data_IF_259416062060
#
_entry.id   IF_259416062060
#
_cell.length_a   1.000
_cell.length_b   1.000
_cell.length_c   1.000
_cell.angle_alpha   90.00
_cell.angle_beta   90.00
_cell.angle_gamma   90.00
#
_symmetry.space_group_name_H-M   'P 1'
#
loop_
_entity.id
_entity.type
_entity.pdbx_description
1 polymer ?
#
# COMPACT_ATOMS: atom_id res chain seq x y z
N UNK A 1 9.58 24.84 -10.29
CA UNK A 1 9.74 23.56 -9.65
C UNK A 1 9.09 22.81 -10.76
N UNK A 2 10.03 21.35 -10.53
CA UNK A 2 9.92 20.51 -12.23
C UNK A 2 8.49 19.79 -12.14
N UNK A 3 8.37 19.42 -12.92
CA UNK A 3 7.46 18.03 -13.11
C UNK A 3 7.52 16.75 -12.56
N UNK A 4 6.55 16.84 -11.59
CA UNK A 4 6.13 15.51 -10.45
C UNK A 4 6.54 16.20 -8.92
N UNK A 5 7.17 17.10 -8.87
CA UNK A 5 7.79 18.15 -7.84
C UNK A 5 6.08 18.16 -6.78
N UNK A 6 6.29 18.20 -5.29
CA UNK A 6 5.57 18.89 -4.12
C UNK A 6 5.57 20.61 -4.93
N UNK A 7 3.94 20.13 -5.02
CA UNK A 7 3.56 21.88 -5.02
C UNK A 7 3.69 22.31 -3.48
N UNK A 8 3.35 23.87 -2.95
CA UNK A 8 3.19 24.14 -1.71
C UNK A 8 2.14 23.64 -0.68
N UNK A 9 1.29 23.46 -1.55
CA UNK A 9 -0.06 23.28 -0.92
C UNK A 9 0.16 21.31 -0.36
N UNK A 10 0.67 20.43 -1.14
CA UNK A 10 1.24 19.09 -0.90
C UNK A 10 2.17 19.37 0.42
N UNK A 11 3.40 20.20 -0.16
CA UNK A 11 4.11 20.42 0.79
C UNK A 11 3.78 20.67 2.19
N UNK A 12 3.17 21.63 2.19
CA UNK A 12 2.79 22.22 4.12
C UNK A 12 1.63 20.74 4.48
N UNK A 13 1.21 20.42 4.10
CA UNK A 13 0.86 18.88 4.33
C UNK A 13 0.97 18.39 5.06
N UNK A 14 2.39 17.92 4.56
CA UNK A 14 3.25 16.97 4.30
C UNK A 14 4.27 17.48 5.55
N UNK A 15 5.00 18.72 5.72
CA UNK A 15 5.72 19.34 6.65
C UNK A 15 5.77 19.07 7.68
N UNK A 16 4.74 19.45 8.27
CA UNK A 16 4.53 18.92 9.69
C UNK A 16 4.89 17.51 10.58
N UNK A 17 4.97 16.18 9.75
CA UNK A 17 5.01 15.11 9.92
C UNK A 17 6.45 14.28 9.78
N UNK A 18 7.09 15.68 9.46
CA UNK A 18 8.62 14.59 9.49
C UNK A 18 9.44 14.93 10.77
N UNK A 19 10.20 13.81 10.76
CA UNK A 19 11.12 14.00 12.02
C UNK A 19 11.85 14.84 11.97
N UNK A 20 12.10 15.90 13.33
CA UNK A 20 12.87 16.94 13.71
C UNK A 20 14.11 16.58 13.63
N UNK A 21 15.23 17.53 13.12
CA UNK A 21 16.65 17.51 13.58
C UNK A 21 17.04 17.28 15.01
N UNK A 22 16.80 16.38 15.73
CA UNK A 22 17.45 16.24 17.00
C UNK A 22 18.00 14.78 17.13
N UNK A 23 19.05 14.72 17.59
CA UNK A 23 20.16 14.03 18.08
C UNK A 23 21.81 14.38 16.99
N UNK A 24 22.54 13.40 17.51
CA UNK A 24 23.89 13.00 17.05
C UNK A 24 23.85 12.07 15.93
N UNK A 25 24.30 13.08 14.48
CA UNK A 25 23.79 12.32 13.41
C UNK A 25 24.18 13.57 12.08
N UNK A 26 24.25 14.78 12.16
CA UNK A 26 24.20 15.64 11.21
C UNK A 26 23.08 16.17 10.90
N UNK A 27 22.72 17.33 10.62
CA UNK A 27 21.08 17.96 9.92
C UNK A 27 20.82 17.40 8.67
N UNK A 28 19.67 16.90 8.76
CA UNK A 28 18.91 16.36 7.21
C UNK A 28 19.10 17.48 6.68
N UNK A 29 19.69 16.94 5.68
CA UNK A 29 19.02 17.73 3.86
C UNK A 29 17.92 18.05 3.70
N UNK A 30 17.55 19.17 2.90
CA UNK A 30 16.36 19.59 2.73
C UNK A 30 14.89 18.65 2.81
N UNK A 31 14.46 18.40 3.55
CA UNK A 31 12.97 17.21 3.06
C UNK A 31 12.59 17.23 1.66
N UNK A 32 12.10 18.57 1.35
CA UNK A 32 11.15 18.89 0.08
C UNK A 32 12.03 18.45 -0.73
N UNK A 33 13.65 18.93 -1.15
CA UNK A 33 14.14 18.29 -1.71
C UNK A 33 14.74 16.91 -2.32
N UNK A 34 14.73 16.46 -1.10
CA UNK A 34 15.21 14.92 -1.28
C UNK A 34 13.66 13.74 -1.77
N UNK A 35 12.52 14.12 -1.01
CA UNK A 35 11.62 13.54 -1.53
C UNK A 35 10.87 14.14 -3.00
N UNK A 36 11.12 15.19 -3.42
CA UNK A 36 10.71 15.55 -4.78
C UNK A 36 11.56 14.57 -5.70
N UNK A 37 13.48 14.23 -5.21
CA UNK A 37 14.18 13.25 -5.75
C UNK A 37 13.30 11.98 -6.06
N UNK A 38 12.93 11.54 -4.60
CA UNK A 38 12.15 10.42 -4.52
C UNK A 38 11.60 10.00 -5.67
N UNK A 39 10.32 11.20 -5.79
CA UNK A 39 9.26 10.94 -6.37
C UNK A 39 9.37 11.11 -8.07
N UNK A 40 10.70 12.01 -8.34
CA UNK A 40 10.72 11.85 -9.64
C UNK A 40 11.48 10.42 -9.71
N UNK A 41 12.49 9.67 -9.24
CA UNK A 41 12.43 8.17 -9.48
C UNK A 41 11.24 7.48 -9.46
N UNK A 42 10.34 7.53 -8.15
CA UNK A 42 9.19 6.54 -8.59
C UNK A 42 7.98 6.69 -9.62
N UNK A 43 8.19 8.02 -10.48
CA UNK A 43 7.41 8.54 -11.53
C UNK A 43 8.11 8.23 -13.09
N UNK A 44 9.46 8.26 -12.91
CA UNK A 44 10.38 7.58 -13.92
C UNK A 44 10.54 6.38 -14.46
N UNK A 45 10.97 5.63 -13.44
CA UNK A 45 11.52 4.18 -12.95
C UNK A 45 12.94 4.35 -13.19
N UNK A 46 13.88 5.65 -13.46
CA UNK A 46 15.47 5.17 -13.83
C UNK A 46 15.86 4.81 -12.19
N UNK A 47 17.54 4.40 -12.62
CA UNK A 47 18.42 4.08 -11.85
C UNK A 47 18.64 5.21 -10.82
N UNK A 48 18.55 5.14 -9.64
CA UNK A 48 19.25 6.43 -8.54
C UNK A 48 20.29 7.18 -8.62
N UNK A 49 21.61 6.15 -9.73
CA UNK A 49 22.55 7.09 -10.12
C UNK A 49 22.24 8.04 -11.45
N UNK A 50 21.34 8.04 -12.08
CA UNK A 50 20.72 8.73 -12.99
C UNK A 50 19.66 10.39 -12.87
N UNK A 51 19.55 10.38 -11.17
CA UNK A 51 18.92 11.52 -10.52
C UNK A 51 19.42 12.92 -11.26
N UNK A 52 18.58 12.84 -11.93
CA UNK A 52 18.68 14.91 -11.98
C UNK A 52 20.04 15.51 -10.75
N UNK A 53 20.85 16.44 -10.92
CA UNK A 53 21.60 16.67 -10.14
C UNK A 53 21.03 17.76 -9.11
N UNK A 54 19.89 18.67 -9.46
CA UNK A 54 18.83 19.58 -8.62
C UNK A 54 18.74 18.73 -7.97
N UNK A 55 18.36 17.58 -7.64
CA UNK A 55 17.75 17.03 -5.89
C UNK A 55 18.77 17.08 -5.39
N UNK A 56 20.18 17.30 -5.40
CA UNK A 56 21.19 16.46 -4.41
C UNK A 56 21.84 15.37 -5.04
N UNK A 57 23.06 14.82 -4.41
CA UNK A 57 23.58 13.51 -3.94
C UNK A 57 22.56 12.78 -4.22
N UNK A 58 23.04 11.68 -5.42
CA UNK A 58 21.65 10.58 -5.67
C UNK A 58 21.88 9.50 -4.26
N UNK A 59 22.97 9.25 -3.66
CA UNK A 59 23.18 8.27 -2.32
C UNK A 59 22.69 8.82 -0.97
N UNK A 60 22.30 10.00 -0.93
CA UNK A 60 22.23 10.81 -0.09
C UNK A 60 20.37 10.26 -0.02
N UNK A 61 19.93 10.60 -1.52
CA UNK A 61 18.33 10.44 -1.34
C UNK A 61 18.03 9.17 -1.43
N UNK A 62 18.85 7.80 -1.89
CA UNK A 62 18.70 6.21 -1.90
C UNK A 62 18.68 6.19 -0.90
N UNK A 63 19.74 6.37 0.09
CA UNK A 63 20.00 6.34 1.62
C UNK A 63 18.83 6.53 2.64
N UNK A 64 18.24 7.81 1.99
CA UNK A 64 17.18 8.76 2.48
C UNK A 64 15.60 7.63 2.81
N UNK A 65 15.42 7.26 1.65
CA UNK A 65 14.38 6.12 1.11
C UNK A 65 14.57 4.99 1.66
N UNK A 66 15.27 4.11 1.53
CA UNK A 66 15.87 2.78 1.78
C UNK A 66 15.76 2.86 3.83
N UNK A 67 16.54 3.97 4.45
CA UNK A 67 16.52 4.25 6.03
C UNK A 67 15.00 4.39 6.53
N UNK A 68 13.68 4.98 5.73
CA UNK A 68 12.52 5.53 5.34
C UNK A 68 11.71 4.46 5.91
N UNK A 69 12.13 3.49 4.89
CA UNK A 69 11.02 2.39 4.49
C UNK A 69 11.73 1.63 5.62
N UNK A 70 13.03 1.23 5.88
CA UNK A 70 13.02 0.37 6.80
C UNK A 70 12.51 0.69 8.54
N UNK A 71 12.31 2.12 8.91
CA UNK A 71 11.98 2.26 9.89
C UNK A 71 10.80 2.52 10.33
N UNK A 72 9.65 2.74 9.01
CA UNK A 72 8.56 3.09 9.07
C UNK A 72 7.83 3.96 9.28
N UNK A 73 9.20 5.06 9.03
CA UNK A 73 8.90 6.65 8.67
C UNK A 73 7.75 6.92 7.40
N UNK A 74 8.00 6.29 6.33
CA UNK A 74 6.70 6.38 5.15
C UNK A 74 5.43 6.08 6.07
N UNK A 75 5.22 4.83 6.77
CA UNK A 75 4.40 4.08 7.02
C UNK A 75 3.42 5.45 8.03
N UNK A 76 4.18 5.68 8.76
CA UNK A 76 3.81 7.07 9.60
C UNK A 76 3.35 8.33 8.98
N UNK A 77 4.04 8.80 8.09
CA UNK A 77 3.54 9.81 6.61
C UNK A 77 2.08 9.26 6.17
N UNK A 78 2.24 8.26 5.81
CA UNK A 78 0.70 7.80 5.15
C UNK A 78 -0.36 7.95 6.24
N UNK A 79 -0.20 7.17 7.35
CA UNK A 79 -0.62 7.88 8.70
C UNK A 79 -1.59 9.33 9.10
N UNK A 80 -0.45 9.76 9.13
CA UNK A 80 -0.78 11.23 9.27
C UNK A 80 -1.74 12.01 8.70
N UNK A 81 -1.31 11.81 6.96
CA UNK A 81 -2.06 12.57 6.21
C UNK A 81 -3.11 11.98 5.65
N UNK A 82 -3.70 10.61 6.25
CA UNK A 82 -5.00 9.29 6.47
C UNK A 82 -5.52 10.08 7.60
N UNK A 83 -4.58 11.02 8.51
CA UNK A 83 -5.41 11.30 9.60
C UNK A 83 -6.03 12.84 9.49
N UNK A 84 -5.10 13.26 8.97
CA UNK A 84 -5.55 14.89 8.29
C UNK A 84 -6.98 14.68 7.41
N UNK A 85 -6.70 13.71 6.66
CA UNK A 85 -8.38 13.47 5.57
C UNK A 85 -9.69 12.82 6.10
N UNK A 86 -9.19 12.69 7.28
CA UNK A 86 -10.25 11.96 7.81
C UNK A 86 -10.54 13.16 8.85
N UNK A 87 -10.29 13.81 9.35
CA UNK A 87 -10.34 15.03 10.62
C UNK A 87 -11.39 15.86 9.25
N UNK A 88 -10.97 15.72 8.09
CA UNK A 88 -11.88 17.07 7.35
C UNK A 88 -12.75 16.33 6.13
N UNK A 89 -12.99 15.03 7.03
CA UNK A 89 -14.40 14.33 5.74
C UNK A 89 -13.89 14.12 5.16
N UNK A 90 -12.63 13.91 4.26
CA UNK A 90 -12.05 13.90 3.16
C UNK A 90 -11.94 12.17 2.73
N UNK A 91 -12.37 11.25 3.59
CA UNK A 91 -12.28 9.40 3.60
C UNK A 91 -13.88 9.17 3.56
N UNK A 92 -13.93 8.50 2.32
CA UNK A 92 -15.14 7.97 1.78
C UNK A 92 -15.03 6.59 2.77
N UNK A 93 -15.56 6.43 3.76
CA UNK A 93 -15.47 4.97 4.63
C UNK A 93 -17.23 4.41 4.57
N UNK A 94 -18.26 5.24 3.82
CA UNK A 94 -19.07 3.89 2.86
C UNK A 94 -18.69 2.63 2.03
N UNK A 95 -17.75 2.84 1.54
CA UNK A 95 -17.09 1.29 0.45
C UNK A 95 -15.96 1.56 0.63
N UNK A 96 -15.36 0.80 0.85
CA UNK A 96 -13.95 0.44 0.56
C UNK A 96 -13.75 -0.77 -0.44
N UNK A 97 -12.67 -0.88 -1.33
CA UNK A 97 -12.36 -1.85 -2.16
C UNK A 97 -11.19 -2.79 -1.59
N UNK A 98 -11.28 -4.48 -1.15
CA UNK A 98 -10.27 -5.08 -1.58
C UNK A 98 -9.67 -6.11 -3.09
N UNK A 99 -8.46 -5.38 -3.51
CA UNK A 99 -7.90 -5.77 -4.62
C UNK A 99 -5.98 -6.43 -4.52
N UNK A 100 -5.60 -6.98 -5.07
CA UNK A 100 -4.36 -6.70 -5.63
C UNK A 100 -4.09 -6.62 -7.20
N UNK A 101 -2.86 -6.11 -7.23
CA UNK A 101 -1.67 -5.87 -8.50
C UNK A 101 -0.58 -6.98 -8.61
N UNK A 102 -0.62 -7.18 -9.66
CA UNK A 102 1.09 -8.08 -9.74
C UNK A 102 1.89 -6.64 -10.15
N UNK A 103 2.85 -6.70 -9.80
CA UNK A 103 4.00 -5.89 -10.38
C UNK A 103 5.17 -7.02 -10.81
N UNK A 104 5.89 -6.50 -11.91
CA UNK A 104 6.87 -6.94 -12.77
C UNK A 104 8.15 -7.04 -12.11
N UNK A 105 8.45 -7.77 -11.76
CA UNK A 105 10.37 -7.71 -10.92
C UNK A 105 11.53 -7.50 -11.98
N UNK A 106 12.35 -6.81 -12.34
CA UNK A 106 13.28 -6.64 -13.18
C UNK A 106 14.26 -7.18 -12.83
N UNK A 107 15.49 -8.16 -13.22
CA UNK A 107 16.37 -9.11 -12.78
C UNK A 107 17.14 -8.34 -11.65
N UNK A 108 17.19 -6.91 -11.61
CA UNK A 108 18.16 -6.10 -11.08
C UNK A 108 17.33 -6.00 -9.45
N UNK A 109 16.10 -6.53 -9.26
CA UNK A 109 15.54 -6.59 -7.54
C UNK A 109 15.91 -7.84 -7.61
N UNK A 110 16.30 -9.25 -8.05
CA UNK A 110 17.03 -10.33 -7.57
C UNK A 110 18.52 -10.42 -7.00
N UNK A 111 18.92 -10.83 -5.72
CA UNK A 111 20.17 -11.24 -5.81
C UNK A 111 20.12 -10.05 -4.35
N UNK A 112 19.16 -10.28 -3.34
CA UNK A 112 19.46 -9.40 -2.24
C UNK A 112 20.52 -9.85 -1.37
N UNK A 113 21.55 -9.56 -0.91
CA UNK A 113 22.40 -10.67 0.62
C UNK A 113 21.33 -11.03 1.31
N UNK A 114 21.71 -12.70 1.18
CA UNK A 114 21.09 -13.58 2.17
C UNK A 114 21.22 -12.93 3.97
N UNK A 115 22.47 -12.28 4.20
CA UNK A 115 22.37 -11.55 5.32
C UNK A 115 21.32 -10.69 5.84
N UNK A 116 20.00 -10.87 6.85
CA UNK A 116 19.27 -10.01 7.31
C UNK A 116 19.65 -8.79 7.48
N UNK A 117 19.09 -8.08 6.52
CA UNK A 117 19.32 -6.25 6.78
C UNK A 117 18.98 -5.94 8.35
N UNK A 118 19.83 -4.84 8.56
CA UNK A 118 19.52 -3.77 10.28
C UNK A 118 18.89 -2.40 9.37
N UNK A 119 17.93 -2.00 10.14
CA UNK A 119 17.77 -0.86 10.45
C UNK A 119 18.94 0.35 10.40
N UNK A 120 19.45 1.44 9.68
CA UNK A 120 20.39 2.06 9.90
C UNK A 120 20.04 2.50 11.34
N UNK A 121 21.41 2.66 11.95
CA UNK A 121 21.60 3.01 13.45
C UNK A 121 20.79 2.53 14.29
N UNK A 122 19.97 1.23 14.17
CA UNK A 122 19.10 0.73 15.50
C UNK A 122 19.76 -1.09 15.32
N UNK A 123 19.93 -1.66 16.20
CA UNK A 123 20.06 -3.02 16.23
C UNK A 123 18.36 -4.05 16.03
N UNK A 124 17.91 -3.43 15.03
CA UNK A 124 16.26 -4.13 14.88
C UNK A 124 16.29 -4.43 12.77
N UNK A 125 15.52 -5.12 12.99
CA UNK A 125 15.02 -6.32 11.99
C UNK A 125 14.22 -4.72 10.87
N UNK A 126 13.72 -4.51 9.79
CA UNK A 126 12.82 -3.78 9.08
C UNK A 126 12.05 -3.84 8.95
N UNK A 127 10.96 -3.43 9.29
CA UNK A 127 9.55 -3.34 9.52
C UNK A 127 8.68 -4.58 8.69
N UNK A 128 9.42 -4.39 7.34
CA UNK A 128 8.21 -5.58 6.16
C UNK A 128 9.80 -6.22 5.67
N UNK A 129 10.93 -6.33 6.18
CA UNK A 129 11.42 -7.04 5.65
C UNK A 129 10.87 -8.55 5.65
N UNK A 130 11.12 -9.37 4.67
CA UNK A 130 10.50 -10.59 4.42
C UNK A 130 11.45 -11.47 4.20
N UNK A 131 11.82 -12.78 4.44
CA UNK A 131 13.36 -13.97 3.61
C UNK A 131 12.72 -13.85 2.12
N UNK A 132 11.65 -13.88 1.76
CA UNK A 132 11.72 -14.43 0.39
C UNK A 132 11.68 -12.40 -0.65
N UNK A 133 11.91 -11.95 0.57
CA UNK A 133 12.42 -10.27 -0.21
C UNK A 133 10.74 -10.03 -1.16
N UNK A 134 9.54 -10.80 -0.58
CA UNK A 134 8.06 -10.78 -1.24
C UNK A 134 8.73 -10.82 -3.04
N UNK A 135 9.33 -11.69 -3.48
CA UNK A 135 9.38 -12.01 -4.88
C UNK A 135 9.16 -13.55 -5.06
N UNK A 136 8.42 -14.01 -6.12
CA UNK A 136 7.82 -14.80 -6.84
C UNK A 136 7.86 -15.62 -7.62
N UNK A 137 8.01 -16.67 -8.08
CA UNK A 137 8.21 -17.14 -10.23
C UNK A 137 6.58 -17.22 -10.23
N UNK A 138 5.77 -16.66 -11.19
CA UNK A 138 5.02 -16.70 -11.53
C UNK A 138 4.71 -16.97 -13.27
N UNK A 139 3.54 -17.15 -13.84
CA UNK A 139 4.01 -17.34 -15.52
C UNK A 139 4.65 -16.32 -15.88
N UNK A 140 4.41 -14.89 -15.73
CA UNK A 140 5.13 -13.86 -16.22
C UNK A 140 6.58 -13.41 -15.63
N UNK A 141 7.48 -15.18 -14.96
CA UNK A 141 8.58 -14.72 -14.17
C UNK A 141 8.51 -14.15 -12.89
N UNK A 142 9.66 -13.28 -12.75
CA UNK A 142 10.11 -12.77 -11.31
C UNK A 142 8.97 -11.59 -11.10
N UNK A 143 7.77 -11.94 -9.91
CA UNK A 143 7.00 -11.04 -9.88
C UNK A 143 6.53 -10.82 -8.37
N UNK A 144 6.62 -9.49 -8.11
CA UNK A 144 5.58 -9.08 -6.90
C UNK A 144 4.00 -8.91 -6.80
N UNK A 145 3.10 -9.40 -5.47
CA UNK A 145 1.96 -8.91 -5.65
C UNK A 145 1.45 -7.76 -4.77
N UNK A 146 1.37 -6.59 -4.88
CA UNK A 146 0.07 -5.52 -4.03
C UNK A 146 -0.76 -5.48 -3.94
N UNK A 147 -1.06 -6.37 -2.71
CA UNK A 147 -2.61 -6.13 -1.99
C UNK A 147 -3.01 -4.60 -1.44
N UNK A 148 -3.70 -4.59 -1.64
CA UNK A 148 -4.69 -3.30 -0.72
C UNK A 148 -5.96 -3.33 -0.55
N UNK A 149 -6.58 -2.06 0.00
CA UNK A 149 -7.63 -1.51 0.31
C UNK A 149 -7.73 -0.09 -0.01
N UNK A 150 -8.70 0.07 -0.60
CA UNK A 150 -9.00 1.13 -1.79
C UNK A 150 -10.34 1.74 -1.29
N UNK A 151 -10.27 3.38 -0.34
CA UNK A 151 -11.48 4.26 -0.11
C UNK A 151 -12.00 4.66 -1.64
N UNK A 152 -13.41 5.56 -1.46
CA UNK A 152 -13.91 5.45 -2.76
C UNK A 152 -13.31 6.80 -3.58
N UNK A 153 -12.63 7.44 -3.16
CA UNK A 153 -12.19 8.67 -3.53
C UNK A 153 -10.76 8.33 -4.28
N UNK A 154 -10.32 7.10 -4.25
CA UNK A 154 -9.42 6.44 -5.45
C UNK A 154 -8.23 6.48 -4.51
N UNK A 155 -7.79 6.52 -3.11
CA UNK A 155 -6.68 6.04 -2.43
C UNK A 155 -6.64 5.37 -1.85
N UNK A 156 -5.32 4.93 -1.40
CA UNK A 156 -5.43 3.60 -0.74
C UNK A 156 -5.60 3.74 1.27
N UNK A 157 -6.19 3.13 1.61
CA UNK A 157 -6.31 2.98 3.44
C UNK A 157 -5.19 2.30 4.02
N UNK A 158 -4.85 1.20 2.86
CA UNK A 158 -4.19 -0.17 3.66
C UNK A 158 -3.07 -0.54 2.64
N UNK A 159 -1.72 -1.25 2.94
CA UNK A 159 -1.13 -1.86 1.93
C UNK A 159 -0.57 -2.96 2.40
N UNK A 160 -0.34 -4.01 1.43
CA UNK A 160 0.68 -5.34 1.61
C UNK A 160 1.25 -5.69 0.79
N UNK A 161 2.51 -6.10 0.95
CA UNK A 161 3.09 -6.67 -0.77
C UNK A 161 3.52 -8.26 -0.35
N UNK A 162 3.05 -9.25 -1.14
CA UNK A 162 3.73 -10.69 -0.63
C UNK A 162 4.25 -11.26 -2.36
N UNK A 163 5.02 -12.37 -2.58
CA UNK A 163 5.80 -13.12 -3.15
C UNK A 163 4.56 -12.97 -4.58
N UNK A 164 4.81 -13.07 -5.85
CA UNK A 164 3.71 -13.20 -6.76
C UNK A 164 2.69 -14.57 -6.79
N UNK A 165 3.51 -15.58 -6.65
CA UNK A 165 2.25 -16.32 -6.81
C UNK A 165 1.62 -17.34 -6.00
N UNK A 166 1.67 -16.07 -4.26
CA UNK A 166 0.75 -16.58 -3.01
C UNK A 166 -0.90 -15.68 -3.79
N UNK A 167 -2.00 -16.62 -3.52
CA UNK A 167 -3.35 -16.15 -3.69
C UNK A 167 -4.06 -14.93 -2.76
N UNK A 168 -4.76 -14.42 -3.68
CA UNK A 168 -5.11 -13.53 -3.27
C UNK A 168 -6.34 -13.52 -1.72
N UNK A 169 -7.13 -14.23 -1.66
CA UNK A 169 -8.06 -14.76 -0.84
C UNK A 169 -7.33 -14.63 1.01
N UNK A 170 -6.30 -15.16 0.86
CA UNK A 170 -5.29 -15.12 2.32
C UNK A 170 -5.09 -13.94 2.70
N UNK A 171 -5.28 -13.19 1.55
CA UNK A 171 -4.14 -12.05 2.03
C UNK A 171 -5.41 -10.90 2.28
N UNK A 172 -6.74 -11.34 2.32
CA UNK A 172 -7.71 -10.02 1.92
C UNK A 172 -7.85 -9.74 3.98
N UNK A 173 -7.28 -10.51 4.94
CA UNK A 173 -7.86 -10.44 6.24
C UNK A 173 -6.24 -9.32 6.59
N UNK A 174 -4.82 -9.97 6.34
CA UNK A 174 -3.86 -9.02 6.65
C UNK A 174 -3.87 -8.04 6.30
N UNK A 175 -4.17 -7.59 5.05
CA UNK A 175 -4.45 -6.10 4.54
C UNK A 175 -5.52 -5.42 5.23
N UNK A 176 -6.80 -6.16 4.97
CA UNK A 176 -8.03 -5.51 6.47
C UNK A 176 -7.88 -4.65 7.57
N UNK A 177 -6.62 -5.43 8.16
CA UNK A 177 -5.80 -5.24 9.54
C UNK A 177 -4.90 -4.13 9.67
N UNK A 178 -4.42 -3.98 8.59
CA UNK A 178 -3.39 -2.57 8.16
C UNK A 178 -4.02 -1.28 8.62
N UNK A 179 -5.54 -1.18 7.95
CA UNK A 179 -6.08 -0.37 8.30
C UNK A 179 -6.40 0.09 9.60
N UNK A 180 -6.12 1.49 9.92
CA UNK A 180 -5.58 1.99 10.76
C UNK A 180 -5.54 3.72 10.70
N UNK A 181 -6.75 4.50 10.82
CA UNK A 181 -6.35 5.73 10.54
C UNK A 181 -7.07 6.51 11.59
N UNK A 182 -5.61 7.09 12.74
CA UNK A 182 -5.22 8.10 14.01
C UNK A 182 -6.48 8.75 13.82
N UNK A 183 -7.08 8.82 15.07
CA UNK A 183 -8.00 10.66 14.82
C UNK A 183 -7.28 11.65 15.31
N UNK A 184 -7.43 13.01 15.17
CA UNK A 184 -6.62 14.02 15.66
C UNK A 184 -6.62 14.47 16.79
N UNK A 185 -7.87 14.32 17.04
CA UNK A 185 -9.17 14.74 18.25
C UNK A 185 -8.26 14.11 19.59
N UNK A 186 -8.06 12.69 19.56
CA UNK A 186 -7.28 11.43 20.34
C UNK A 186 -8.37 10.23 19.49
N UNK A 187 -8.48 9.15 21.27
CA UNK A 187 -9.77 8.15 20.78
C UNK A 187 -9.13 6.97 20.12
N UNK A 188 -9.65 5.70 19.76
CA UNK A 188 -9.11 4.75 19.03
C UNK A 188 -9.51 5.23 17.65
N UNK A 189 -8.50 4.31 16.88
CA UNK A 189 -7.97 4.61 15.40
C UNK A 189 -9.59 3.94 14.98
N UNK A 190 -9.81 4.60 13.24
CA UNK A 190 -10.77 4.22 12.69
C UNK A 190 -10.17 2.95 12.02
N UNK A 191 -10.43 1.77 12.16
CA UNK A 191 -10.06 0.33 11.69
C UNK A 191 -11.18 -0.60 10.58
N UNK A 192 -12.06 0.02 10.52
CA UNK A 192 -13.03 -0.47 9.27
C UNK A 192 -14.08 -0.02 8.58
N UNK A 193 -13.84 0.02 7.29
CA UNK A 193 -14.87 0.46 6.55
C UNK A 193 -16.11 -0.07 6.89
N UNK A 194 -17.45 0.97 6.64
CA UNK A 194 -18.91 0.14 6.86
C UNK A 194 -19.09 -0.67 5.52
N UNK A 195 -18.51 -0.64 4.62
CA UNK A 195 -18.97 -1.82 3.46
C UNK A 195 -17.74 -2.05 2.90
N UNK A 196 -17.19 -3.58 2.04
CA UNK A 196 -16.46 -4.14 1.45
C UNK A 196 -16.45 -4.76 0.43
N UNK A 197 -16.31 -4.19 -0.76
CA UNK A 197 -16.69 -4.88 -2.27
C UNK A 197 -15.24 -6.00 -2.62
N UNK A 198 -15.14 -6.44 -3.10
CA UNK A 198 -13.62 -7.39 -3.48
C UNK A 198 -15.15 -8.36 -4.42
N UNK A 199 -13.30 -8.99 -5.39
CA UNK A 199 -13.59 -9.73 -6.28
C UNK A 199 -14.29 -11.53 -5.39
N UNK A 200 -15.26 -12.03 -6.60
CA UNK A 200 -15.35 -13.48 -6.28
C UNK A 200 -13.88 -14.38 -5.55
N UNK A 201 -13.03 -13.84 -6.12
CA UNK A 201 -12.10 -15.06 -5.42
C UNK A 201 -11.83 -14.87 -3.70
N UNK A 202 -12.30 -13.70 -3.32
CA UNK A 202 -12.36 -13.35 -2.10
C UNK A 202 -13.42 -13.92 -1.01
N UNK A 203 -14.39 -14.80 -1.70
CA UNK A 203 -15.24 -15.29 -1.45
C UNK A 203 -15.39 -16.50 0.69
N UNK A 204 -14.04 -16.64 0.46
CA UNK A 204 -13.66 -18.05 1.77
C UNK A 204 -14.61 -17.85 2.53
N UNK A 205 -14.71 -19.08 3.52
CA UNK A 205 -15.32 -19.07 4.33
C UNK A 205 -14.34 -18.38 5.69
N UNK A 206 -13.41 -18.49 5.63
CA UNK A 206 -12.76 -17.40 6.39
C UNK A 206 -12.71 -16.17 6.24
N UNK A 207 -12.54 -15.56 5.16
CA UNK A 207 -13.12 -13.86 5.15
C UNK A 207 -14.35 -13.44 5.32
N UNK A 208 -15.26 -14.59 4.93
CA UNK A 208 -16.58 -13.68 5.09
C UNK A 208 -16.86 -14.12 6.94
N UNK A 209 -16.26 -15.03 7.83
CA UNK A 209 -16.47 -14.86 9.19
C UNK A 209 -15.60 -13.53 9.69
N UNK A 210 -14.47 -13.26 9.13
CA UNK A 210 -13.96 -12.16 9.33
C UNK A 210 -14.98 -10.64 9.44
N UNK A 211 -15.29 -10.80 8.29
CA UNK A 211 -16.49 -9.40 7.97
C UNK A 211 -17.78 -9.83 8.33
N UNK A 212 -17.73 -10.31 9.25
CA UNK A 212 -19.39 -10.68 10.15
C UNK A 212 -18.69 -10.48 11.79
N UNK A 213 -17.76 -11.33 11.85
CA UNK A 213 -16.86 -10.45 13.20
C UNK A 213 -16.68 -9.27 13.69
N UNK A 214 -15.84 -8.42 12.33
CA UNK A 214 -15.81 -7.20 12.11
C UNK A 214 -17.43 -6.43 12.32
N UNK A 215 -17.93 -6.34 11.76
CA UNK A 215 -19.28 -6.19 11.67
C UNK A 215 -19.23 -5.10 10.16
N UNK A 216 -18.55 -5.40 9.10
CA UNK A 216 -18.01 -5.14 7.77
C UNK A 216 -18.68 -5.74 7.13
N UNK A 217 -19.77 -4.66 6.10
CA UNK A 217 -20.76 -5.34 5.24
C UNK A 217 -20.28 -5.53 4.02
N UNK A 218 -20.60 -6.59 3.27
CA UNK A 218 -19.86 -6.83 1.63
C UNK A 218 -20.39 -7.16 1.07
N UNK A 219 -20.06 -6.70 -0.38
CA UNK A 219 -20.25 -7.25 -1.66
C UNK A 219 -19.03 -7.87 -2.22
N UNK A 220 -19.19 -9.18 -1.83
CA UNK A 220 -18.32 -10.14 -2.68
C UNK A 220 -19.21 -11.31 -3.28
N UNK A 221 -19.05 -11.44 -4.28
CA UNK A 221 -20.19 -12.67 -5.32
C UNK A 221 -19.78 -13.99 -4.97
N UNK A 222 -20.26 -14.71 -4.59
CA UNK A 222 -20.63 -15.86 -4.54
C UNK A 222 -20.00 -16.87 -5.52
N UNK A 223 -19.02 -17.97 -5.74
CA UNK A 223 -18.60 -18.42 -6.97
C UNK A 223 -19.66 -20.12 -7.11
N UNK A 224 -19.99 -19.61 -8.64
CA UNK A 224 -20.99 -21.22 -9.40
C UNK A 224 -21.10 -22.42 -8.40
N UNK A 225 -19.47 -22.84 -8.36
CA UNK A 225 -19.10 -23.85 -7.44
C UNK A 225 -19.90 -23.72 -5.88
N UNK A 226 -19.09 -22.87 -5.49
CA UNK A 226 -20.08 -22.76 -4.41
C UNK A 226 -21.46 -22.43 -3.81
N UNK A 227 -22.27 -21.51 -4.92
CA UNK A 227 -23.36 -21.92 -4.64
C UNK A 227 -24.35 -23.10 -4.89
N UNK A 228 -23.59 -24.27 -5.81
CA UNK A 228 -23.75 -25.18 -5.84
C UNK A 228 -24.11 -26.16 -4.99
N UNK A 229 -22.63 -26.40 -4.45
CA UNK A 229 -22.42 -26.67 -3.07
C UNK A 229 -22.67 -26.22 -1.84
N UNK A 230 -23.77 -25.56 -1.97
CA UNK A 230 -24.42 -24.42 -0.82
C UNK A 230 -26.03 -25.14 -0.98
N UNK A 231 -26.02 -25.39 -2.20
CA UNK A 231 -27.74 -26.11 -2.33
C UNK A 231 -27.65 -27.46 -2.17
N UNK A 232 -26.24 -28.36 -2.87
CA UNK A 232 -26.60 -29.60 -2.22
C UNK A 232 -26.38 -30.19 -0.91
N UNK A 233 -25.71 -29.22 -0.19
CA UNK A 233 -26.02 -28.98 1.34
C UNK A 233 -27.59 -28.99 1.35
N UNK A 234 -28.42 -28.26 1.17
CA UNK A 234 -30.04 -27.85 2.10
C UNK A 234 -29.69 -27.19 2.84
N UNK A 235 -30.27 -27.72 4.06
CA UNK A 235 -30.73 -26.41 5.09
C UNK A 235 -29.14 -26.19 5.92
N UNK A 236 -28.48 -27.91 6.04
CA UNK A 236 -26.92 -27.57 6.47
C UNK A 236 -25.77 -26.60 5.32
N UNK A 237 -26.76 -25.79 4.39
CA UNK A 237 -26.23 -24.97 3.25
C UNK A 237 -25.64 -23.49 4.01
N UNK A 238 -26.53 -23.19 4.57
CA UNK A 238 -27.26 -21.84 5.01
C UNK A 238 -27.71 -20.89 4.19
N UNK A 239 -27.59 -19.70 4.51
CA UNK A 239 -28.51 -18.65 3.65
C UNK A 239 -28.04 -18.23 2.15
N UNK A 240 -27.46 -18.01 1.32
CA UNK A 240 -27.29 -17.53 0.13
C UNK A 240 -26.56 -15.72 0.48
N UNK A 241 -25.70 -15.68 0.06
CA UNK A 241 -24.99 -14.49 0.27
C UNK A 241 -25.81 -13.29 -0.48
N UNK A 242 -26.23 -11.92 0.04
CA UNK A 242 -26.77 -11.00 -0.15
C UNK A 242 -25.78 -10.41 -1.10
N UNK A 243 -26.26 -10.34 -2.42
CA UNK A 243 -25.44 -9.32 -3.24
C UNK A 243 -25.98 -8.20 -4.12
N UNK A 244 -25.91 -7.21 -3.58
CA UNK A 244 -26.53 -5.63 -4.62
C UNK A 244 -25.52 -5.29 -5.95
N UNK A 245 -26.17 -5.45 -7.03
CA UNK A 245 -25.45 -5.32 -8.47
C UNK A 245 -24.91 -3.86 -8.34
N UNK A 246 -25.80 -3.02 -7.41
CA UNK A 246 -25.84 -1.20 -7.85
C UNK A 246 -24.31 -1.14 -6.92
N UNK A 247 -24.00 -1.81 -5.73
CA UNK A 247 -22.99 -1.49 -5.41
C UNK A 247 -21.44 -2.10 -6.12
N UNK A 248 -22.04 -3.18 -6.50
CA UNK A 248 -20.85 -3.98 -7.08
C UNK A 248 -20.35 -3.37 -8.60
N UNK A 249 -20.90 -2.23 -8.88
CA UNK A 249 -20.12 -1.48 -10.04
C UNK A 249 -19.35 -0.24 -9.49
N UNK A 250 -19.24 -0.13 -8.06
CA UNK A 250 -18.53 0.74 -7.45
C UNK A 250 -17.21 0.13 -7.81
N UNK A 251 -16.76 -1.36 -7.36
CA UNK A 251 -15.35 -2.08 -7.55
C UNK A 251 -14.91 -1.24 -8.63
N UNK A 252 -15.23 -0.86 -9.73
CA UNK A 252 -14.28 -0.30 -10.66
C UNK A 252 -13.46 1.06 -10.31
N UNK A 253 -13.69 1.52 -8.61
CA UNK A 253 -12.63 2.42 -8.17
C UNK A 253 -11.21 2.14 -7.67
N UNK A 254 -11.50 0.45 -7.51
CA UNK A 254 -9.74 -0.18 -6.79
C UNK A 254 -9.24 0.05 -7.99
N UNK A 255 -10.04 -0.58 -9.38
CA UNK A 255 -9.02 -0.85 -10.84
C UNK A 255 -8.55 0.32 -10.73
N UNK A 256 -9.43 1.32 -10.84
CA UNK A 256 -8.78 3.04 -11.22
C UNK A 256 -7.76 3.26 -10.04
N UNK A 257 -7.81 2.87 -8.76
CA UNK A 257 -6.46 3.25 -8.13
C UNK A 257 -5.73 2.45 -8.33
N UNK A 258 -5.75 1.24 -8.78
CA UNK A 258 -4.34 0.47 -9.22
C UNK A 258 -3.87 1.04 -10.06
N UNK A 259 -4.25 1.59 -11.53
CA UNK A 259 -4.20 2.52 -12.56
C UNK A 259 -3.35 3.77 -11.45
N UNK A 260 -4.28 4.54 -10.91
CA UNK A 260 -3.12 5.57 -10.09
C UNK A 260 -2.07 5.26 -9.54
N UNK A 261 -1.85 4.29 -8.94
CA UNK A 261 -0.57 3.78 -8.55
C UNK A 261 0.33 3.18 -9.33
N UNK A 262 0.20 2.57 -10.80
CA UNK A 262 1.29 2.36 -11.40
C UNK A 262 1.40 3.38 -12.73
N UNK A 263 0.93 4.61 -12.70
CA UNK A 263 1.22 5.36 -13.33
C UNK A 263 2.75 5.89 -12.58
N UNK A 264 2.92 5.30 -11.55
CA UNK A 264 4.36 5.48 -11.40
C UNK A 264 5.06 4.16 -11.71
N UNK A 265 6.08 4.45 -12.76
CA UNK A 265 6.79 3.41 -13.12
C UNK A 265 7.31 2.44 -12.21
N UNK A 266 8.30 3.03 -11.23
CA UNK A 266 8.62 2.56 -10.34
C UNK A 266 7.94 1.35 -9.21
N UNK A 267 6.79 1.67 -9.04
CA UNK A 267 5.26 0.91 -8.93
C UNK A 267 5.05 -0.32 -10.09
N UNK A 268 4.73 0.11 -11.02
CA UNK A 268 4.68 -0.51 -12.19
C UNK A 268 5.44 -2.16 -12.47
N UNK A 269 6.69 -1.50 -12.26
CA UNK A 269 7.86 -2.53 -12.48
C UNK A 269 9.07 -2.42 -11.58
N UNK A 270 9.10 -3.46 -10.65
CA UNK A 270 9.77 -3.39 -8.99
C UNK A 270 11.13 -3.57 -9.61
N UNK A 271 12.58 -2.46 -9.29
CA UNK A 271 13.37 -2.84 -9.55
C UNK A 271 14.22 -2.90 -8.07
N UNK A 272 13.37 -2.77 -6.61
CA UNK A 272 13.85 -2.85 -5.21
C UNK A 272 14.26 -4.03 -5.34
N UNK A 273 15.30 -4.44 -4.75
CA UNK A 273 15.75 -6.06 -3.95
C UNK A 273 15.12 -6.28 -2.93
N UNK A 274 15.21 -5.58 -1.85
CA UNK A 274 14.50 -5.50 -0.55
C UNK A 274 13.01 -5.28 -0.99
N UNK A 275 12.41 -6.06 0.03
CA UNK A 275 11.06 -5.95 0.78
C UNK A 275 10.23 -5.11 1.01
N UNK A 276 11.12 -4.43 2.20
CA UNK A 276 10.63 -3.14 2.70
C UNK A 276 10.83 -1.70 1.37
N UNK A 277 12.08 -1.94 0.86
CA UNK A 277 12.29 -0.69 0.27
C UNK A 277 11.26 -1.03 -1.22
N UNK A 278 10.74 -1.85 -1.39
CA UNK A 278 9.97 -2.05 -2.68
C UNK A 278 7.99 -1.36 -1.71
N UNK A 279 7.90 -2.03 -0.53
CA UNK A 279 6.88 -1.31 -0.06
C UNK A 279 6.94 -0.23 0.78
N UNK A 280 8.63 0.37 0.75
CA UNK A 280 8.34 2.13 1.25
C UNK A 280 8.24 2.68 -0.81
N UNK A 281 8.38 2.17 -1.32
CA UNK A 281 8.08 2.69 -2.72
C UNK A 281 6.54 2.88 -3.26
N UNK A 282 5.85 1.81 -2.94
CA UNK A 282 4.54 1.86 -3.15
C UNK A 282 3.94 2.67 -1.60
N UNK A 283 4.21 2.81 -0.92
CA UNK A 283 3.63 3.64 0.53
C UNK A 283 3.90 5.35 -0.05
N UNK A 284 4.89 5.58 -0.47
CA UNK A 284 5.13 7.13 -1.28
C UNK A 284 4.43 7.28 -2.19
N UNK A 285 4.23 6.32 -3.00
CA UNK A 285 2.78 6.63 -4.03
C UNK A 285 1.74 6.79 -3.62
N UNK A 286 1.23 5.86 -2.21
CA UNK A 286 -0.17 6.23 -1.73
C UNK A 286 -0.25 7.53 -1.54
N UNK A 287 0.89 7.80 -0.42
CA UNK A 287 0.95 9.50 0.00
C UNK A 287 0.83 10.26 -1.02
N UNK A 288 1.29 9.93 -2.47
CA UNK A 288 1.09 11.21 -3.38
C UNK A 288 -0.02 11.45 -3.52
N UNK A 289 -0.75 10.42 -3.42
CA UNK A 289 -2.45 10.11 -3.84
C UNK A 289 -3.52 10.59 -2.58
N UNK A 290 -2.95 10.80 -1.89
CA UNK A 290 -3.15 11.45 -0.74
C UNK A 290 -2.97 12.97 -0.39
N UNK A 291 -1.85 13.63 -1.09
CA UNK A 291 -1.98 14.71 -0.91
C UNK A 291 -2.31 15.97 -2.18
N UNK A 292 -3.06 14.56 -2.92
CA UNK A 292 -3.50 15.72 -4.33
C UNK A 292 -4.82 15.66 -4.36
N UNK A 293 -5.26 15.34 -3.25
CA UNK A 293 -6.93 15.12 -2.49
C UNK A 293 -6.90 16.21 -1.57
#
# INVERSE_FOLDING_TARGET
MGRGDLSDAEWARLKPYFPRNVGRGGRWKCHRRVINGILFRLRTGIPWRDLQSRFGKWQAICDRHRRWSADGTWEMLLRAVQADADAQGRIDWSMASVDSTICRAHQHAAGARHRAPTVPGRRARPAHHRDDEGLGRSRGGLTTKIHLVGEGGLRPLALLITPGQWGDAPQMIPVLERTGVPRTKGGHPRTRPDHLSGDRAYSSRRNRRYLRRRQIKHTIPEPRNQQANRLHRGSRGGRPTSFEKARYVRRNEVERLIGKLKINRAVATRFDKWAYVSYGTVTVAAIRLWLRA
#
